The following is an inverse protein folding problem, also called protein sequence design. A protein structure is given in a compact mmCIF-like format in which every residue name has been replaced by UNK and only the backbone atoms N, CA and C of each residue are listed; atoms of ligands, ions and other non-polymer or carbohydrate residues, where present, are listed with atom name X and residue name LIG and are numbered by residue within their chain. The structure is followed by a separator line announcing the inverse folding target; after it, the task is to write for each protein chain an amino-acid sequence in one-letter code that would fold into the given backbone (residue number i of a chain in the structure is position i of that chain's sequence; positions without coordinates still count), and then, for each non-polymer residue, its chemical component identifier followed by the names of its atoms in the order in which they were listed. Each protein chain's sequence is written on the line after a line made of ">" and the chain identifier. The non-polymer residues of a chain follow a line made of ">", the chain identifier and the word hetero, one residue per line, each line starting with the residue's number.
data_IF_558048369824
#
_entry.id   IF_558048369824
#
_cell.length_a   1.000
_cell.length_b   1.000
_cell.length_c   1.000
_cell.angle_alpha   90.00
_cell.angle_beta   90.00
_cell.angle_gamma   90.00
#
_symmetry.space_group_name_H-M   'P 1'
#
loop_
_entity.id
_entity.type
_entity.pdbx_description
1 polymer ?
#
# COMPACT_ATOMS: atom_id res chain seq x y z
N UNK A 1 -14.04 11.24 8.20
CA UNK A 1 -15.75 11.93 8.82
C UNK A 1 -15.42 12.15 9.83
N UNK A 2 -16.17 12.96 10.80
CA UNK A 2 -16.65 13.34 12.07
C UNK A 2 -17.44 13.00 13.08
N UNK A 3 -17.41 11.99 13.95
CA UNK A 3 -18.33 11.47 15.41
C UNK A 3 -19.04 12.30 15.75
N UNK A 4 -20.45 11.82 16.04
CA UNK A 4 -21.15 13.23 17.02
C UNK A 4 -20.66 13.02 18.23
N UNK A 5 -20.22 12.08 18.74
CA UNK A 5 -19.53 11.86 20.00
C UNK A 5 -17.87 11.64 19.58
N UNK A 6 -17.17 12.45 20.28
CA UNK A 6 -15.72 12.50 20.49
C UNK A 6 -15.18 10.76 20.49
N UNK A 7 -15.79 10.05 21.62
CA UNK A 7 -15.44 8.95 21.75
C UNK A 7 -15.17 7.59 20.61
N UNK A 8 -15.97 7.87 19.78
CA UNK A 8 -16.19 6.96 18.59
C UNK A 8 -15.65 7.08 17.63
N UNK A 9 -14.81 8.95 17.64
CA UNK A 9 -14.00 9.33 16.32
C UNK A 9 -13.23 8.03 15.75
N UNK A 10 -12.90 7.17 16.12
CA UNK A 10 -11.71 6.35 15.55
C UNK A 10 -12.36 4.93 15.45
N UNK A 11 -13.82 4.76 15.85
CA UNK A 11 -14.22 3.68 15.61
C UNK A 11 -15.53 3.67 14.10
N UNK A 12 -15.52 5.13 13.46
CA UNK A 12 -16.42 5.50 12.11
C UNK A 12 -15.78 4.87 10.70
N UNK A 13 -14.82 3.73 10.89
CA UNK A 13 -14.23 2.73 10.07
C UNK A 13 -12.96 3.78 9.51
N UNK A 14 -11.89 2.96 8.38
CA UNK A 14 -11.04 4.23 8.08
C UNK A 14 -11.62 4.68 7.03
N UNK A 15 -10.68 6.36 7.00
CA UNK A 15 -10.67 6.93 6.27
C UNK A 15 -10.20 6.59 5.17
N UNK A 16 -9.72 5.61 4.87
CA UNK A 16 -8.98 5.11 3.64
C UNK A 16 -9.60 4.05 2.97
N UNK A 17 -9.78 3.72 1.75
CA UNK A 17 -10.22 2.57 1.09
C UNK A 17 -9.69 1.81 0.62
N UNK A 18 -9.82 0.64 1.62
CA UNK A 18 -9.03 -0.74 1.10
C UNK A 18 -9.15 -1.34 -0.14
N UNK A 19 -7.68 -1.67 -0.64
CA UNK A 19 -7.53 -2.54 -1.51
C UNK A 19 -8.52 -3.46 -2.46
N UNK A 20 -9.30 -4.29 -0.92
CA UNK A 20 -9.98 -5.22 -1.22
C UNK A 20 -11.48 -4.88 -1.27
N UNK A 21 -11.86 -3.65 -1.01
CA UNK A 21 -13.12 -3.24 -1.50
C UNK A 21 -13.21 -3.09 -2.93
N UNK A 22 -12.13 -2.13 -3.40
CA UNK A 22 -11.90 -1.60 -4.88
C UNK A 22 -12.09 -3.24 -5.46
N UNK A 23 -11.37 -4.46 -4.95
CA UNK A 23 -11.00 -5.65 -5.71
C UNK A 23 -12.69 -5.97 -5.68
N UNK A 24 -12.80 -6.12 -4.63
CA UNK A 24 -14.75 -6.85 -4.44
C UNK A 24 -15.59 -6.07 -5.76
N UNK A 25 -15.50 -4.62 -5.70
CA UNK A 25 -16.66 -4.20 -6.39
C UNK A 25 -16.55 -4.47 -8.17
N UNK A 26 -14.86 -4.25 -8.03
CA UNK A 26 -14.80 -4.61 -9.62
C UNK A 26 -15.03 -6.25 -9.64
N UNK A 27 -15.19 -7.24 -8.94
CA UNK A 27 -16.01 -8.48 -9.14
C UNK A 27 -17.04 -8.45 -9.28
N UNK A 28 -18.00 -7.81 -8.05
CA UNK A 28 -19.31 -7.45 -8.17
C UNK A 28 -20.13 -6.75 -9.77
N UNK A 29 -19.53 -5.78 -10.05
CA UNK A 29 -19.87 -5.29 -11.17
C UNK A 29 -19.15 -6.19 -12.79
N UNK A 30 -18.83 -6.97 -12.40
CA UNK A 30 -18.04 -7.95 -13.31
C UNK A 30 -17.02 -7.60 -14.40
N UNK A 31 -16.35 -6.18 -13.71
CA UNK A 31 -15.07 -4.91 -14.26
C UNK A 31 -14.27 -5.72 -14.55
N UNK A 32 -13.92 -6.86 -13.98
CA UNK A 32 -12.40 -7.68 -14.06
C UNK A 32 -12.53 -8.40 -15.34
N UNK A 33 -13.79 -9.07 -15.83
CA UNK A 33 -14.05 -9.60 -16.80
C UNK A 33 -13.71 -9.03 -18.25
N UNK A 34 -13.76 -8.04 -17.95
CA UNK A 34 -13.81 -6.55 -19.55
C UNK A 34 -12.03 -6.77 -19.87
N UNK A 35 -10.91 -7.28 -19.43
CA UNK A 35 -9.97 -7.37 -19.98
C UNK A 35 -9.64 -9.11 -20.21
N UNK A 36 -9.36 -9.26 -21.63
CA UNK A 36 -8.88 -10.57 -21.89
C UNK A 36 -8.10 -11.32 -21.29
N UNK A 37 -7.79 -11.95 -20.39
CA UNK A 37 -6.57 -12.99 -19.82
C UNK A 37 -5.22 -13.11 -20.89
N UNK A 38 -5.67 -13.08 -22.41
CA UNK A 38 -4.49 -13.28 -23.27
C UNK A 38 -3.81 -12.28 -23.64
N UNK A 39 -4.06 -11.21 -23.19
CA UNK A 39 -3.85 -9.97 -23.83
C UNK A 39 -3.56 -8.79 -23.06
N UNK A 40 -4.12 -9.15 -21.59
CA UNK A 40 -3.82 -8.27 -20.77
C UNK A 40 -2.50 -8.14 -19.73
N UNK A 41 -2.74 -7.15 -18.69
CA UNK A 41 -1.45 -7.38 -18.29
C UNK A 41 -1.30 -8.26 -16.71
N UNK A 42 -0.09 -9.24 -16.62
CA UNK A 42 0.09 -10.18 -16.06
C UNK A 42 0.69 -9.56 -14.91
N UNK A 43 -0.35 -9.01 -14.03
CA UNK A 43 -0.55 -8.62 -12.35
C UNK A 43 0.05 -9.46 -11.71
N UNK A 44 0.78 -8.64 -10.47
CA UNK A 44 1.62 -9.74 -9.63
C UNK A 44 1.26 -9.18 -8.20
N UNK A 45 1.43 -9.85 -6.97
CA UNK A 45 1.11 -9.42 -5.80
C UNK A 45 -0.42 -8.89 -5.52
N UNK A 46 -1.00 -9.70 -6.15
CA UNK A 46 -2.34 -9.49 -5.42
C UNK A 46 -3.61 -8.66 -6.37
N UNK A 47 -2.68 -7.86 -7.40
CA UNK A 47 -2.89 -7.13 -8.42
C UNK A 47 -4.01 -7.59 -9.31
N UNK A 48 -4.84 -6.74 -9.98
CA UNK A 48 -5.77 -7.45 -11.22
C UNK A 48 -5.83 -6.03 -12.10
N UNK A 49 -5.76 -6.93 -13.72
CA UNK A 49 -6.25 -5.80 -14.57
C UNK A 49 -6.82 -4.61 -14.73
N UNK A 50 -6.70 -3.23 -15.23
CA UNK A 50 -7.18 -2.21 -14.88
C UNK A 50 -8.64 -1.98 -16.20
N UNK A 51 -10.25 -2.34 -15.91
CA UNK A 51 -10.93 -2.57 -16.35
C UNK A 51 -10.82 -1.48 -17.69
N UNK A 52 -10.27 0.07 -17.46
CA UNK A 52 -10.21 0.86 -18.48
C UNK A 52 -9.18 0.87 -18.99
N UNK A 53 -7.83 0.04 -18.59
CA UNK A 53 -6.77 0.06 -19.20
C UNK A 53 -5.57 -1.26 -18.93
N UNK A 54 -6.31 -1.99 -19.98
CA UNK A 54 -6.00 -3.51 -19.92
C UNK A 54 -4.42 -3.77 -19.63
N UNK A 55 -3.55 -2.79 -20.12
CA UNK A 55 -1.86 -3.10 -20.14
C UNK A 55 -1.63 -2.59 -18.64
N UNK A 56 -2.15 -1.89 -18.11
CA UNK A 56 -2.00 -1.77 -16.76
C UNK A 56 -2.69 -2.28 -15.61
N UNK A 57 -2.02 -2.48 -14.07
CA UNK A 57 -2.46 -3.38 -12.92
C UNK A 57 -2.87 -2.23 -11.86
N UNK A 58 -4.65 -2.39 -11.28
CA UNK A 58 -4.60 -1.75 -10.41
C UNK A 58 -4.12 -2.94 -9.00
N UNK A 59 -3.17 -1.95 -8.37
CA UNK A 59 -2.03 -2.50 -7.58
C UNK A 59 -2.44 -2.29 -5.92
N UNK A 60 -2.38 -3.10 -5.02
CA UNK A 60 -2.60 -3.24 -3.28
C UNK A 60 -1.55 -2.50 -3.10
N UNK A 61 -1.84 -1.76 -1.79
CA UNK A 61 -1.27 -0.17 -1.25
C UNK A 61 0.02 -1.07 -0.96
N UNK A 62 1.15 -0.29 -0.93
CA UNK A 62 2.53 -1.18 -1.01
C UNK A 62 3.09 -1.88 -2.39
N UNK A 63 2.71 -1.38 -3.28
CA UNK A 63 3.06 -2.21 -4.67
C UNK A 63 2.41 -1.17 -5.77
N UNK A 64 2.94 -0.67 -7.53
CA UNK A 64 2.92 0.48 -8.16
C UNK A 64 3.74 -0.89 -9.46
N UNK A 65 3.49 0.44 -10.42
CA UNK A 65 4.14 -0.03 -11.51
C UNK A 65 3.15 -0.61 -12.64
N UNK A 66 3.35 -0.79 -14.14
CA UNK A 66 1.92 -1.50 -14.59
C UNK A 66 2.10 -2.67 -14.27
N UNK A 67 2.72 -3.48 -13.43
CA UNK A 67 2.48 -5.01 -13.33
C UNK A 67 2.45 -5.34 -11.59
N UNK A 68 2.13 -4.38 -11.25
CA UNK A 68 2.60 -4.14 -9.42
C UNK A 68 3.63 -4.79 -9.20
N UNK A 69 4.73 -5.10 -9.79
CA UNK A 69 6.05 -5.42 -9.39
C UNK A 69 7.04 -4.54 -8.81
N UNK A 70 6.80 -3.27 -8.41
CA UNK A 70 7.90 -1.80 -8.40
C UNK A 70 6.99 -1.52 -6.48
N UNK A 71 7.74 -0.69 -6.38
CA UNK A 71 7.42 0.18 -5.35
C UNK A 71 6.79 1.27 -5.77
N UNK A 72 5.40 1.65 -5.46
CA UNK A 72 5.62 3.05 -5.72
C UNK A 72 5.91 4.29 -5.45
N UNK A 73 5.82 5.28 -6.58
CA UNK A 73 6.41 6.56 -6.80
C UNK A 73 6.22 7.15 -5.20
N UNK A 74 6.82 8.21 -4.58
CA UNK A 74 6.49 8.55 -3.57
C UNK A 74 7.96 8.68 -2.76
N UNK A 75 7.20 9.01 -1.52
CA UNK A 75 8.40 8.44 -0.26
C UNK A 75 8.62 7.50 0.52
N UNK A 76 9.51 7.06 1.19
CA UNK A 76 10.34 5.67 1.80
C UNK A 76 10.74 5.04 0.75
N UNK A 77 11.89 4.17 1.03
CA UNK A 77 13.01 3.38 0.72
C UNK A 77 12.60 1.89 0.53
N UNK A 78 13.67 1.39 -0.71
CA UNK A 78 13.54 0.13 -0.50
C UNK A 78 15.25 -0.43 0.52
N UNK A 79 15.31 -1.52 1.11
CA UNK A 79 15.84 -1.68 2.26
C UNK A 79 16.37 -3.22 1.78
N UNK A 80 17.65 -3.63 2.35
CA UNK A 80 18.33 -4.76 1.82
C UNK A 80 18.10 -5.44 2.97
N UNK A 81 17.46 -6.39 3.47
CA UNK A 81 17.61 -7.01 5.12
C UNK A 81 19.26 -7.72 5.40
N UNK A 82 19.56 -7.63 6.66
CA UNK A 82 20.92 -8.39 6.92
C UNK A 82 20.19 -9.14 7.92
N UNK A 83 21.66 -10.07 8.67
CA UNK A 83 21.63 -10.58 9.69
C UNK A 83 21.79 -9.69 10.91
N UNK A 84 22.05 -8.26 10.22
CA UNK A 84 22.52 -7.24 11.52
C UNK A 84 21.02 -6.27 11.81
N UNK A 85 21.02 -6.35 12.78
CA UNK A 85 19.36 -4.93 12.81
C UNK A 85 19.46 -3.96 12.17
N UNK A 86 18.84 -3.15 11.70
CA UNK A 86 19.04 -1.76 11.41
C UNK A 86 17.68 -0.82 11.75
N UNK A 87 18.46 -0.09 12.25
CA UNK A 87 17.35 1.31 12.56
C UNK A 87 17.07 1.82 11.13
N UNK A 88 15.66 2.12 10.89
CA UNK A 88 14.83 2.32 9.67
C UNK A 88 14.66 4.31 10.99
N UNK A 89 14.47 5.35 10.19
CA UNK A 89 14.43 6.59 10.75
C UNK A 89 13.91 7.02 9.59
N UNK A 90 12.86 7.52 9.61
CA UNK A 90 12.23 8.73 8.60
C UNK A 90 11.22 9.97 9.44
N UNK A 91 10.76 10.78 9.04
CA UNK A 91 9.97 11.97 8.65
C UNK A 91 8.49 11.78 7.78
N UNK A 92 8.14 11.87 8.70
CA UNK A 92 6.40 11.85 8.09
C UNK A 92 6.12 13.00 8.00
N UNK A 93 4.98 13.86 6.94
CA UNK A 93 4.47 14.66 7.31
C UNK A 93 5.62 16.21 6.85
N UNK A 94 4.60 17.58 6.89
CA UNK A 94 5.81 18.49 6.84
C UNK A 94 5.95 19.49 8.40
N UNK A 95 5.51 18.84 9.66
CA UNK A 95 4.99 19.16 10.72
C UNK A 95 4.18 20.33 11.27
N UNK A 96 3.30 20.69 9.95
CA UNK A 96 2.23 21.71 9.91
C UNK A 96 0.97 21.27 10.84
N UNK A 97 0.53 21.89 11.59
CA UNK A 97 -0.47 21.65 12.32
C UNK A 97 -1.88 22.02 11.15
N UNK A 98 -1.63 22.10 10.12
CA UNK A 98 -2.53 22.20 8.73
C UNK A 98 -2.98 20.94 8.70
N UNK A 99 -4.76 20.52 9.10
CA UNK A 99 -4.92 19.06 8.25
C UNK A 99 -4.90 19.10 7.04
N UNK A 100 -4.50 18.28 6.17
CA UNK A 100 -4.42 18.00 5.28
C UNK A 100 -5.66 17.21 4.97
N UNK A 101 -6.11 17.21 3.39
CA UNK A 101 -7.16 16.58 2.94
C UNK A 101 -7.04 15.36 2.30
N UNK A 102 -5.71 14.81 2.06
CA UNK A 102 -4.99 14.02 1.16
C UNK A 102 -3.93 13.24 2.38
N UNK A 103 -4.03 12.11 1.97
CA UNK A 103 -2.87 11.27 3.20
C UNK A 103 -1.69 10.64 2.19
N UNK A 104 -0.71 11.31 2.98
CA UNK A 104 0.71 10.75 2.38
C UNK A 104 1.17 9.43 2.49
N UNK A 105 1.19 8.49 1.56
CA UNK A 105 1.72 7.28 1.79
C UNK A 105 3.02 7.10 1.67
N UNK A 106 3.69 6.39 2.89
CA UNK A 106 5.32 6.22 2.47
C UNK A 106 5.37 4.34 2.31
N UNK A 107 5.90 4.21 1.68
CA UNK A 107 6.53 2.78 0.77
C UNK A 107 7.78 2.51 1.53
N UNK A 108 7.84 1.35 2.19
CA UNK A 108 8.80 1.29 2.77
C UNK A 108 9.06 -0.59 2.12
N UNK A 109 9.92 -0.80 1.28
CA UNK A 109 10.43 -2.59 1.30
C UNK A 109 11.48 -3.10 1.66
N UNK A 110 11.23 -3.92 2.30
CA UNK A 110 12.13 -4.90 2.73
C UNK A 110 12.34 -5.96 1.79
N UNK A 111 13.32 -5.96 1.45
CA UNK A 111 14.27 -7.31 0.39
C UNK A 111 15.29 -7.82 1.03
N UNK A 112 15.35 -9.31 0.85
CA UNK A 112 15.91 -10.38 1.31
C UNK A 112 16.37 -11.05 0.00
N UNK A 113 18.10 -10.89 -0.31
CA UNK A 113 18.56 -11.54 -1.40
C UNK A 113 19.09 -13.25 -1.20
N UNK A 114 18.65 -13.73 -0.01
CA UNK A 114 18.77 -15.34 0.36
C UNK A 114 17.48 -15.47 1.18
N UNK A 115 16.97 -16.50 0.33
CA UNK A 115 15.64 -17.05 1.29
C UNK A 115 16.25 -17.72 2.78
N UNK A 116 16.90 -16.67 3.66
CA UNK A 116 17.03 -17.72 4.80
C UNK A 116 15.81 -16.79 6.11
N UNK A 117 15.19 -18.34 6.73
CA UNK A 117 14.55 -18.24 7.33
C UNK A 117 14.35 -16.58 8.17
N UNK A 118 13.84 -15.59 8.03
CA UNK A 118 13.33 -14.47 8.74
C UNK A 118 12.81 -14.66 10.06
N UNK A 119 13.49 -14.69 11.04
CA UNK A 119 12.62 -13.95 12.43
C UNK A 119 12.49 -12.87 12.11
N UNK A 120 11.12 -12.34 12.34
CA UNK A 120 10.57 -11.47 12.36
C UNK A 120 10.92 -9.66 12.68
N UNK A 121 11.48 -8.92 12.05
CA UNK A 121 11.66 -7.81 12.58
C UNK A 121 11.00 -6.90 13.22
N UNK A 122 10.52 -6.88 14.89
CA UNK A 122 10.10 -6.03 15.28
C UNK A 122 9.99 -4.55 15.65
N UNK A 123 9.16 -3.86 14.49
CA UNK A 123 9.34 -2.38 14.05
C UNK A 123 8.21 -1.60 15.30
N UNK A 124 9.45 -1.64 16.27
CA UNK A 124 8.84 -0.37 17.30
C UNK A 124 9.45 0.74 16.53
N UNK A 125 7.57 1.52 16.26
CA UNK A 125 7.22 2.47 15.65
C UNK A 125 7.27 3.72 16.89
N UNK A 126 8.38 4.47 16.86
CA UNK A 126 8.51 5.64 17.90
C UNK A 126 8.23 6.41 17.45
N UNK A 127 7.23 7.36 17.69
CA UNK A 127 6.98 9.14 17.51
C UNK A 127 7.89 9.93 18.41
N UNK A 128 9.03 9.70 17.83
CA UNK A 128 10.08 11.50 18.82
C UNK A 128 9.28 12.61 19.01
N UNK A 129 8.17 12.70 19.96
CA UNK A 129 7.41 13.97 20.17
C UNK A 129 8.59 14.76 20.49
#
# INVERSE_FOLDING_TARGET
>A
MVAKDDNYQDTMGSDMVAFYDVSMMNEYYNCKSKCPSAASAKCVNGGFPNPNQCSVCICPSGYGGNLCNQRPPGCGSTLNASSTFKTLSDTLGDGSARPKDSFTICNYWIQVAICLALNVVYLHISEKK
#
